data_IF_398938401642
#
_entry.id   IF_398938401642
#
_cell.length_a   1.000
_cell.length_b   1.000
_cell.length_c   1.000
_cell.angle_alpha   90.00
_cell.angle_beta   90.00
_cell.angle_gamma   90.00
#
_symmetry.space_group_name_H-M   'P 1'
#
loop_
_entity.id
_entity.type
_entity.pdbx_description
1 polymer ?
#
# COMPACT_ATOMS: atom_id res chain seq x y z
N UNK A 1 2.41 -26.60 14.22
CA UNK A 1 2.37 -26.23 13.11
C UNK A 1 1.00 -25.66 12.66
N UNK A 2 -0.25 -26.32 13.46
CA UNK A 2 -1.99 -25.62 12.93
C UNK A 2 -2.32 -24.89 14.05
N UNK A 3 -1.75 -24.28 15.06
CA UNK A 3 -2.12 -23.67 15.68
C UNK A 3 -1.23 -21.86 15.25
N UNK A 4 0.12 -22.11 14.67
CA UNK A 4 0.81 -21.37 14.02
C UNK A 4 -0.34 -20.44 12.49
N UNK A 5 -0.54 -21.43 11.86
CA UNK A 5 -1.41 -21.19 10.49
C UNK A 5 -2.66 -21.11 10.64
N UNK A 6 -3.90 -20.87 11.27
CA UNK A 6 -4.50 -20.43 12.46
C UNK A 6 -4.21 -19.24 13.08
N UNK A 7 -3.39 -18.81 13.78
CA UNK A 7 -3.23 -17.37 14.01
C UNK A 7 -2.85 -16.57 12.88
N UNK A 8 -2.16 -17.23 11.94
CA UNK A 8 -1.89 -16.24 10.74
C UNK A 8 -2.87 -15.86 9.87
N UNK A 9 -3.82 -16.63 9.62
CA UNK A 9 -5.09 -17.08 8.84
C UNK A 9 -6.19 -15.82 9.72
N UNK A 10 -6.27 -15.47 11.25
CA UNK A 10 -6.97 -14.73 11.96
C UNK A 10 -6.79 -13.45 11.36
N UNK A 11 -5.63 -13.38 11.69
CA UNK A 11 -4.69 -12.20 11.91
C UNK A 11 -4.59 -11.59 10.33
N UNK A 12 -4.66 -12.42 9.23
CA UNK A 12 -4.65 -11.87 7.79
C UNK A 12 -6.49 -11.46 7.70
N UNK A 13 -7.06 -12.17 8.14
CA UNK A 13 -8.84 -11.86 8.45
C UNK A 13 -9.30 -10.46 9.12
N UNK A 14 -8.85 -10.49 10.25
CA UNK A 14 -8.91 -9.11 10.83
C UNK A 14 -8.63 -7.72 10.01
N UNK A 15 -7.47 -8.23 9.59
CA UNK A 15 -6.67 -7.18 8.49
C UNK A 15 -7.82 -6.83 7.43
N UNK A 16 -8.24 -7.82 6.77
CA UNK A 16 -9.05 -7.75 5.46
C UNK A 16 -10.66 -7.15 5.87
N UNK A 17 -11.00 -7.32 7.17
CA UNK A 17 -12.28 -7.06 7.63
C UNK A 17 -12.28 -5.56 8.48
N UNK A 18 -10.67 -5.32 8.71
CA UNK A 18 -10.57 -4.17 9.25
C UNK A 18 -10.99 -3.14 7.73
N UNK A 19 -10.17 -3.44 6.62
CA UNK A 19 -10.46 -2.40 5.43
C UNK A 19 -11.76 -2.24 5.03
N UNK A 20 -12.48 -3.49 4.76
CA UNK A 20 -14.19 -3.78 4.60
C UNK A 20 -14.78 -2.66 5.38
N UNK A 21 -14.58 -2.57 7.04
CA UNK A 21 -15.09 -1.59 7.85
C UNK A 21 -14.98 -0.09 7.31
N UNK A 22 -13.34 0.17 7.10
CA UNK A 22 -13.39 1.03 6.69
C UNK A 22 -13.84 1.88 5.28
N UNK A 23 -13.77 1.14 4.37
CA UNK A 23 -14.88 1.37 2.61
C UNK A 23 -15.84 1.44 2.82
N UNK A 24 -16.67 0.55 4.33
CA UNK A 24 -18.28 0.68 4.04
C UNK A 24 -18.32 2.16 4.88
N UNK A 25 -17.97 2.50 5.92
CA UNK A 25 -17.97 3.63 6.55
C UNK A 25 -17.40 4.72 5.51
N UNK A 26 -16.70 4.54 4.91
CA UNK A 26 -16.22 5.76 4.03
C UNK A 26 -16.97 6.07 2.53
N UNK A 27 -18.28 4.93 1.94
CA UNK A 27 -19.47 5.05 1.51
C UNK A 27 -20.30 5.70 2.00
N UNK A 28 -20.23 5.33 3.10
CA UNK A 28 -21.29 5.66 4.14
C UNK A 28 -22.79 5.04 4.26
N UNK A 29 -22.37 3.45 4.01
CA UNK A 29 -23.08 2.30 4.31
C UNK A 29 -22.79 1.97 5.69
N UNK A 30 -22.17 2.59 6.64
CA UNK A 30 -21.96 1.97 7.84
C UNK A 30 -21.64 3.10 8.94
N UNK A 31 -22.68 3.59 9.98
CA UNK A 31 -22.83 4.29 10.90
C UNK A 31 -21.07 3.75 11.73
N UNK A 32 -20.30 4.46 11.86
CA UNK A 32 -19.11 4.59 12.54
C UNK A 32 -19.27 4.55 14.32
N UNK A 33 -19.85 3.57 14.70
CA UNK A 33 -19.24 3.29 16.68
C UNK A 33 -17.95 3.02 17.16
N UNK A 34 -17.83 3.05 18.35
CA UNK A 34 -17.00 2.66 18.67
C UNK A 34 -15.71 2.40 18.65
N UNK A 35 -16.33 0.87 18.19
CA UNK A 35 -15.33 -0.13 17.74
C UNK A 35 -15.00 0.15 16.40
N UNK A 36 -16.03 0.40 15.32
CA UNK A 36 -15.36 0.68 13.96
C UNK A 36 -14.89 1.53 13.80
N UNK A 37 -14.77 3.01 14.41
CA UNK A 37 -13.60 3.72 14.89
C UNK A 37 -12.10 3.14 15.77
N UNK A 38 -12.51 2.28 15.77
CA UNK A 38 -10.73 1.32 16.61
C UNK A 38 -10.06 0.65 14.85
N UNK A 39 -11.30 0.05 14.47
CA UNK A 39 -10.96 -0.50 13.07
C UNK A 39 -10.36 0.12 12.37
N UNK A 40 -10.78 1.69 11.65
CA UNK A 40 -10.47 2.47 10.84
C UNK A 40 -9.05 3.07 11.49
N UNK A 41 -9.26 3.45 12.61
CA UNK A 41 -7.68 3.93 13.08
C UNK A 41 -6.57 2.88 12.86
N UNK A 42 -7.03 2.17 13.11
CA UNK A 42 -6.05 0.46 12.44
C UNK A 42 -5.30 0.93 11.66
N UNK A 43 -6.44 0.54 10.15
CA UNK A 43 -6.19 0.49 9.51
C UNK A 43 -4.89 1.16 8.46
N UNK A 44 -4.51 2.93 8.92
CA UNK A 44 -3.57 3.46 8.31
C UNK A 44 -2.13 3.04 9.31
N UNK A 45 -2.59 2.38 10.28
CA UNK A 45 -1.08 2.10 10.86
C UNK A 45 -0.45 0.68 10.34
N UNK A 46 -1.58 -0.64 9.52
CA UNK A 46 -1.23 -1.61 8.96
C UNK A 46 -0.55 -1.14 8.11
N UNK A 47 -1.38 -0.23 6.89
CA UNK A 47 -0.77 0.22 5.80
C UNK A 47 0.24 1.21 6.26
N UNK A 48 1.10 1.53 6.88
CA UNK A 48 2.39 2.21 7.16
C UNK A 48 3.62 0.76 7.66
N UNK A 49 3.02 0.27 8.25
CA UNK A 49 3.64 -0.92 8.69
C UNK A 49 3.57 -2.16 7.09
N UNK A 50 2.97 -2.37 6.61
CA UNK A 50 3.20 -2.33 5.08
C UNK A 50 4.20 -2.38 3.85
N UNK A 51 3.93 -0.84 4.30
CA UNK A 51 4.36 0.10 3.22
C UNK A 51 5.94 -0.13 3.69
N UNK A 52 5.99 0.08 5.07
CA UNK A 52 7.63 0.21 5.82
C UNK A 52 8.38 -1.03 5.52
N UNK A 53 7.88 -2.61 5.56
CA UNK A 53 7.95 -3.56 5.82
C UNK A 53 8.18 -4.60 4.49
N UNK A 54 7.13 -3.86 3.17
CA UNK A 54 6.76 -5.05 2.16
C UNK A 54 6.86 -4.46 0.94
N UNK A 55 6.64 -2.77 1.18
CA UNK A 55 6.69 -1.80 -0.19
C UNK A 55 7.49 -2.19 -0.96
N UNK A 56 7.06 -2.01 -1.94
CA UNK A 56 7.87 -1.96 -3.73
C UNK A 56 8.43 -0.79 -3.99
N UNK A 57 8.18 0.26 -3.45
CA UNK A 57 7.96 1.51 -3.21
C UNK A 57 9.33 1.89 -2.29
N UNK A 58 10.04 0.97 -1.56
CA UNK A 58 11.07 1.25 -0.90
C UNK A 58 12.37 2.59 -1.82
N UNK A 59 13.23 3.23 -0.80
CA UNK A 59 13.71 4.25 -1.40
C UNK A 59 15.32 3.51 -2.04
N UNK A 60 15.40 2.76 -2.88
CA UNK A 60 15.86 1.44 -3.06
C UNK A 60 15.61 0.89 -4.39
N UNK A 61 14.13 1.41 -4.59
CA UNK A 61 13.95 0.79 -6.24
C UNK A 61 14.66 1.13 -7.50
N UNK A 62 15.66 -0.21 -7.78
CA UNK A 62 16.03 -0.18 -9.25
C UNK A 62 15.00 -0.31 -10.47
N UNK A 63 14.19 -0.37 -10.09
CA UNK A 63 12.77 -0.15 -10.77
C UNK A 63 12.40 1.41 -11.20
N UNK A 64 12.53 1.72 -10.04
CA UNK A 64 12.51 3.82 -10.50
C UNK A 64 13.77 4.49 -10.99
N UNK A 65 15.17 3.44 -10.66
CA UNK A 65 16.10 4.41 -10.95
C UNK A 65 16.21 4.13 -13.74
N UNK A 66 16.06 5.46 -13.73
CA UNK A 66 16.16 5.70 -15.32
C UNK A 66 17.24 4.62 -15.78
N UNK A 67 17.29 3.45 -16.35
CA UNK A 67 18.30 3.13 -17.23
C UNK A 67 19.30 3.69 -17.24
N UNK A 68 20.78 3.89 -16.93
CA UNK A 68 22.18 4.46 -16.87
C UNK A 68 22.27 4.34 -18.16
N UNK A 69 21.74 3.35 -19.10
CA UNK A 69 22.28 2.84 -20.40
C UNK A 69 21.74 3.34 -21.94
N UNK A 70 20.76 4.56 -21.43
CA UNK A 70 20.26 5.37 -22.42
C UNK A 70 20.44 6.61 -22.56
N UNK A 71 21.02 6.96 -23.62
CA UNK A 71 21.68 8.10 -24.27
C UNK A 71 20.18 9.20 -23.99
N UNK A 72 20.67 10.16 -23.28
CA UNK A 72 19.97 10.75 -22.97
C UNK A 72 19.39 11.76 -24.46
N UNK A 73 18.05 11.95 -24.73
CA UNK A 73 17.04 12.03 -25.91
C UNK A 73 17.92 13.12 -26.55
N UNK A 74 18.81 12.45 -27.90
CA UNK A 74 19.58 13.54 -29.25
C UNK A 74 18.07 14.12 -29.60
N UNK A 75 17.72 16.12 -28.55
CA UNK A 75 17.09 16.21 -29.10
C UNK A 75 17.92 17.35 -30.71
N UNK A 76 17.78 16.77 -31.65
CA UNK A 76 17.88 17.62 -33.09
C UNK A 76 16.84 18.22 -33.34
N UNK A 77 17.21 19.50 -32.71
CA UNK A 77 16.57 21.07 -32.70
C UNK A 77 16.99 21.00 -33.83
N UNK A 78 16.52 21.40 -34.61
CA UNK A 78 16.48 21.96 -36.24
C UNK A 78 17.16 23.35 -36.29
N UNK A 79 18.44 23.20 -36.59
CA UNK A 79 19.84 24.07 -37.09
C UNK A 79 19.81 24.10 -38.71
N UNK A 80 18.63 25.44 -39.13
CA UNK A 80 19.12 26.23 -40.32
C UNK A 80 20.15 27.11 -39.80
N UNK A 81 20.56 28.19 -40.70
CA UNK A 81 20.70 28.01 -42.04
C UNK A 81 22.29 27.10 -42.09
#
# INVERSE_FOLDING_TARGET
>A
MFVAFVSWMMFAFAFLYSIIVTVAWWKGELAAGPWEWLWIGLLPVWVFVYFRYYSIFRPGCRACLPPEDKPTGQRLGPRAP
#
